data_IF_025302919422
#
_entry.id   IF_025302919422
#
_cell.length_a   1.000
_cell.length_b   1.000
_cell.length_c   1.000
_cell.angle_alpha   90.00
_cell.angle_beta   90.00
_cell.angle_gamma   90.00
#
_symmetry.space_group_name_H-M   'P 1'
#
loop_
_entity.id
_entity.type
_entity.pdbx_description
1 polymer ?
#
# COMPACT_ATOMS: atom_id res chain seq x y z
N UNK A 1 -17.38 18.73 -10.48
CA UNK A 1 -18.84 18.31 -11.11
C UNK A 1 -18.96 16.59 -10.50
N UNK A 2 -19.88 16.40 -10.02
CA UNK A 2 -20.24 14.80 -9.63
C UNK A 2 -20.92 14.42 -10.47
N UNK A 3 -21.04 13.11 -10.66
CA UNK A 3 -21.94 12.40 -12.25
C UNK A 3 -22.23 11.31 -11.69
N UNK A 4 -23.26 10.61 -11.72
CA UNK A 4 -24.01 9.32 -11.58
C UNK A 4 -23.67 8.23 -12.41
N UNK A 5 -23.20 8.60 -13.63
CA UNK A 5 -22.88 7.48 -14.82
C UNK A 5 -20.97 8.01 -15.38
N UNK A 6 -20.35 6.94 -15.60
CA UNK A 6 -19.07 7.21 -16.68
C UNK A 6 -19.68 7.29 -17.73
N UNK A 7 -20.79 7.81 -18.13
CA UNK A 7 -20.92 8.42 -20.00
C UNK A 7 -21.62 9.83 -19.39
N UNK A 8 -21.57 10.29 -18.45
CA UNK A 8 -22.01 11.23 -17.73
C UNK A 8 -20.63 12.56 -17.95
N UNK A 9 -19.21 11.43 -17.85
CA UNK A 9 -18.00 11.77 -17.35
C UNK A 9 -17.95 13.12 -18.72
N UNK A 10 -17.63 14.79 -17.90
CA UNK A 10 -16.92 15.61 -19.26
C UNK A 10 -15.33 15.32 -18.73
N UNK A 11 -14.58 14.52 -20.28
CA UNK A 11 -13.46 14.49 -20.06
C UNK A 11 -12.79 15.81 -21.05
N UNK A 12 -13.05 16.54 -21.06
CA UNK A 12 -12.29 17.82 -21.90
C UNK A 12 -11.42 18.48 -20.73
N UNK A 13 -11.26 18.26 -19.95
CA UNK A 13 -10.04 19.23 -19.45
C UNK A 13 -9.47 17.90 -18.40
N UNK A 14 -9.87 16.59 -18.17
CA UNK A 14 -9.17 15.32 -17.94
C UNK A 14 -7.72 15.22 -18.47
N UNK A 15 -6.67 14.88 -17.28
CA UNK A 15 -5.49 14.64 -17.33
C UNK A 15 -5.31 13.09 -16.96
N UNK A 16 -6.08 12.29 -16.10
CA UNK A 16 -5.84 10.85 -15.35
C UNK A 16 -7.09 10.64 -14.90
N UNK A 17 -7.28 9.70 -15.27
CA UNK A 17 -8.61 8.67 -14.61
C UNK A 17 -8.15 7.76 -12.89
N UNK A 18 -8.54 8.59 -12.30
CA UNK A 18 -7.92 7.29 -11.07
C UNK A 18 -9.12 6.42 -10.36
N UNK A 19 -9.29 5.58 -10.93
CA UNK A 19 -10.13 4.39 -10.20
C UNK A 19 -9.82 4.01 -8.69
N UNK A 20 -10.96 4.48 -7.74
CA UNK A 20 -11.29 3.88 -6.09
C UNK A 20 -12.35 3.05 -5.65
N UNK A 21 -13.06 2.12 -6.28
CA UNK A 21 -13.96 1.50 -5.98
C UNK A 21 -13.30 0.40 -5.13
N UNK A 22 -14.32 -0.52 -4.59
CA UNK A 22 -14.46 -1.84 -3.70
C UNK A 22 -13.28 -2.37 -4.16
N UNK A 23 -11.94 -3.28 -3.51
CA UNK A 23 -11.41 -3.89 -3.92
C UNK A 23 -11.79 -5.50 -3.96
N UNK A 24 -12.44 -5.38 -5.45
CA UNK A 24 -13.21 -6.54 -6.00
C UNK A 24 -12.79 -6.66 -7.60
N UNK A 25 -12.19 -7.78 -7.61
CA UNK A 25 -11.72 -7.70 -9.35
C UNK A 25 -12.27 -8.07 -9.85
N UNK A 26 -13.21 -8.41 -10.14
CA UNK A 26 -14.40 -8.28 -11.33
C UNK A 26 -14.86 -6.69 -11.09
N UNK A 27 -15.83 -6.29 -10.02
CA UNK A 27 -16.24 -4.68 -10.22
C UNK A 27 -15.17 -4.08 -11.11
N UNK A 28 -13.74 -4.21 -10.98
CA UNK A 28 -12.81 -3.36 -11.48
C UNK A 28 -12.55 -3.57 -13.02
N UNK A 29 -12.41 -5.31 -13.05
CA UNK A 29 -12.68 -5.53 -14.30
C UNK A 29 -13.86 -4.93 -15.77
N UNK A 30 -15.07 -4.83 -14.73
CA UNK A 30 -16.50 -4.53 -15.33
C UNK A 30 -15.83 -3.10 -15.53
N UNK A 31 -15.88 -2.34 -14.66
CA UNK A 31 -15.72 -0.66 -14.80
C UNK A 31 -14.65 0.06 -16.10
N UNK A 32 -13.29 -1.14 -15.96
CA UNK A 32 -12.20 -0.50 -16.61
C UNK A 32 -12.81 -0.87 -18.05
N UNK A 33 -13.61 -2.31 -18.46
CA UNK A 33 -14.61 -2.09 -20.14
C UNK A 33 -15.24 -1.24 -20.40
N UNK A 34 -16.27 -0.53 -19.88
CA UNK A 34 -16.62 0.77 -19.42
C UNK A 34 -16.52 2.10 -19.46
N UNK A 35 -14.73 2.38 -19.09
CA UNK A 35 -14.41 3.41 -18.98
C UNK A 35 -13.32 3.30 -20.57
N UNK A 36 -13.12 2.04 -20.87
CA UNK A 36 -11.94 2.19 -22.15
C UNK A 36 -12.81 2.37 -23.21
N UNK A 37 -14.08 2.26 -23.00
CA UNK A 37 -14.84 2.87 -24.33
C UNK A 37 -15.30 4.40 -24.57
N UNK A 38 -15.61 5.05 -23.18
CA UNK A 38 -16.12 6.31 -23.18
C UNK A 38 -14.85 7.13 -22.62
N UNK A 39 -13.69 6.92 -22.34
CA UNK A 39 -12.58 7.86 -22.22
C UNK A 39 -11.48 8.10 -23.01
N UNK A 40 -10.92 9.33 -23.53
CA UNK A 40 -9.83 9.40 -24.55
C UNK A 40 -8.66 8.55 -24.60
N UNK A 41 -8.69 8.44 -25.59
CA UNK A 41 -7.74 7.18 -25.82
C UNK A 41 -6.21 7.76 -25.56
N UNK A 42 -5.83 9.12 -25.40
CA UNK A 42 -4.52 9.44 -24.82
C UNK A 42 -4.52 9.72 -23.03
N UNK A 43 -5.58 9.34 -22.85
CA UNK A 43 -6.04 9.69 -20.95
C UNK A 43 -4.85 8.23 -20.63
N UNK A 44 -4.25 8.76 -19.37
CA UNK A 44 -4.09 7.11 -18.64
C UNK A 44 -5.05 6.79 -17.78
N UNK A 45 -5.48 5.37 -17.30
CA UNK A 45 -6.47 4.84 -16.91
C UNK A 45 -5.59 4.11 -15.60
N UNK A 46 -6.14 4.74 -14.60
CA UNK A 46 -5.20 4.19 -13.03
C UNK A 46 -5.86 3.24 -12.37
N UNK A 47 -5.25 2.54 -11.71
CA UNK A 47 -6.37 1.87 -10.53
C UNK A 47 -5.55 2.44 -9.10
N UNK A 48 -5.82 2.66 -8.16
CA UNK A 48 -5.49 2.39 -6.62
C UNK A 48 -5.87 1.35 -5.81
N UNK A 49 -5.93 0.35 -6.31
CA UNK A 49 -5.84 -0.67 -6.01
C UNK A 49 -4.37 -1.38 -5.08
N UNK A 50 -4.89 -1.75 -3.98
CA UNK A 50 -3.70 -1.98 -2.63
C UNK A 50 -3.34 -3.47 -2.53
N UNK A 51 -4.13 -4.03 -3.21
CA UNK A 51 -3.58 -5.90 -3.69
C UNK A 51 -3.62 -6.54 -5.01
N UNK A 52 -4.43 -5.98 -5.84
CA UNK A 52 -4.79 -6.91 -7.05
C UNK A 52 -3.60 -6.07 -8.20
N UNK A 53 -2.90 -6.95 -8.83
CA UNK A 53 -1.66 -6.32 -9.75
C UNK A 53 -2.69 -6.18 -10.87
N UNK A 54 -1.89 -5.20 -11.29
CA UNK A 54 -2.52 -4.05 -12.42
C UNK A 54 -3.17 -5.05 -13.59
N UNK A 55 -1.72 -5.77 -13.87
CA UNK A 55 -1.98 -6.56 -14.78
C UNK A 55 -3.43 -7.63 -14.71
N UNK A 56 -4.19 -7.84 -14.14
CA UNK A 56 -5.15 -8.46 -13.43
C UNK A 56 -6.19 -7.82 -13.62
N UNK A 57 -6.36 -6.48 -13.57
CA UNK A 57 -7.10 -5.55 -13.64
C UNK A 57 -7.42 -5.85 -14.85
N UNK A 58 -5.89 -5.07 -15.99
CA UNK A 58 -6.24 -4.77 -17.52
C UNK A 58 -6.74 -6.06 -18.13
N UNK A 59 -6.66 -6.78 -18.08
CA UNK A 59 -6.28 -8.61 -18.24
C UNK A 59 -7.49 -8.49 -19.54
N UNK A 60 -8.64 -7.70 -19.57
CA UNK A 60 -9.88 -8.01 -20.74
C UNK A 60 -9.84 -6.66 -21.47
N UNK A 61 -8.39 -5.65 -21.51
CA UNK A 61 -8.33 -4.74 -22.13
C UNK A 61 -7.94 -4.41 -23.33
N UNK A 62 -8.12 -3.79 -24.33
CA UNK A 62 -7.71 -3.48 -25.70
C UNK A 62 -6.24 -2.77 -25.52
N UNK A 63 -6.58 -1.49 -24.46
CA UNK A 63 -6.35 -0.44 -24.11
C UNK A 63 -5.27 -0.71 -23.08
N UNK A 64 -4.72 -1.81 -22.88
CA UNK A 64 -4.12 -2.07 -21.21
C UNK A 64 -2.85 -1.21 -21.75
N UNK A 65 -2.48 -0.85 -22.71
CA UNK A 65 -0.96 -0.27 -22.70
C UNK A 65 -0.78 1.25 -21.80
N UNK A 66 -1.96 2.03 -21.81
CA UNK A 66 -2.19 3.09 -20.85
C UNK A 66 -3.09 2.67 -19.57
N UNK A 67 -3.01 1.68 -19.10
CA UNK A 67 -3.30 1.05 -17.55
C UNK A 67 -1.99 1.04 -16.70
N UNK A 68 -2.43 1.74 -15.78
CA UNK A 68 -0.78 2.17 -14.47
C UNK A 68 -1.84 1.76 -13.82
N UNK A 69 -1.05 1.66 -12.40
CA UNK A 69 -1.19 1.75 -11.07
C UNK A 69 -0.83 2.81 -10.14
N UNK A 70 -1.90 3.28 -9.18
CA UNK A 70 -1.63 4.35 -9.00
C UNK A 70 -1.55 4.37 -7.47
N UNK A 71 -0.87 3.63 -6.45
CA UNK A 71 -1.10 3.55 -5.29
C UNK A 71 -1.20 4.47 -4.22
N UNK A 72 -1.95 4.94 -3.56
CA UNK A 72 -2.07 6.11 -2.57
C UNK A 72 -2.09 5.44 -1.29
N UNK A 73 -0.96 5.60 -0.37
CA UNK A 73 -1.00 5.42 1.28
C UNK A 73 -2.44 6.10 1.97
N UNK A 74 -3.05 5.48 2.94
CA UNK A 74 -4.09 6.02 4.08
C UNK A 74 -2.94 6.51 5.36
N UNK A 75 -3.39 7.63 5.68
CA UNK A 75 -4.21 8.53 5.09
C UNK A 75 -3.80 9.67 4.16
N UNK A 76 -4.75 9.26 2.66
CA UNK A 76 -3.45 9.87 1.12
C UNK A 76 -3.78 11.48 0.91
N UNK A 77 -4.51 11.89 1.90
CA UNK A 77 -4.01 13.51 2.01
C UNK A 77 -2.86 13.88 2.57
N UNK A 78 -2.23 13.20 3.41
CA UNK A 78 -0.87 13.05 4.89
C UNK A 78 0.43 12.79 4.09
N UNK A 79 -0.10 11.14 3.81
CA UNK A 79 1.32 10.50 2.92
C UNK A 79 1.51 11.08 1.97
N UNK A 80 2.69 11.70 1.66
CA UNK A 80 3.19 12.05 0.58
C UNK A 80 3.86 10.82 -0.66
N UNK A 81 3.87 9.55 -0.28
CA UNK A 81 4.41 9.29 -0.83
C UNK A 81 2.94 8.44 -1.82
N UNK A 82 3.46 8.01 -3.53
CA UNK A 82 2.58 7.54 -4.67
C UNK A 82 3.14 6.30 -5.33
N UNK A 83 3.14 4.74 -5.06
CA UNK A 83 3.29 4.37 -5.56
C UNK A 83 2.42 4.13 -7.36
N UNK A 84 3.66 4.23 -8.27
CA UNK A 84 3.28 4.04 -9.53
C UNK A 84 3.10 2.50 -10.72
N UNK A 85 2.63 2.11 -10.41
CA UNK A 85 2.91 0.42 -10.81
C UNK A 85 2.63 0.07 -12.36
N UNK A 86 4.10 -0.71 -12.83
CA UNK A 86 3.84 -0.88 -14.27
C UNK A 86 3.12 -2.23 -14.14
N UNK A 87 2.32 -2.24 -14.78
CA UNK A 87 1.55 -3.63 -15.45
C UNK A 87 2.00 -4.47 -16.39
N UNK A 88 2.00 -5.10 -16.64
CA UNK A 88 2.63 -6.42 -17.70
C UNK A 88 2.74 -5.55 -19.81
N UNK A 89 1.41 -4.75 -19.63
CA UNK A 89 1.33 -4.00 -20.83
C UNK A 89 1.22 -2.54 -20.87
N UNK A 90 1.23 -2.01 -19.84
CA UNK A 90 2.09 -0.84 -19.63
C UNK A 90 2.57 -0.13 -20.37
N UNK A 91 2.39 0.61 -21.18
CA UNK A 91 3.91 1.84 -21.70
C UNK A 91 4.17 2.52 -21.31
N UNK A 92 5.50 2.42 -21.37
CA UNK A 92 6.47 3.67 -19.93
C UNK A 92 6.40 4.75 -20.42
N UNK A 93 5.70 5.54 -21.19
CA UNK A 93 5.77 6.54 -21.22
C UNK A 93 4.67 7.38 -21.01
N UNK A 94 3.22 6.36 -20.60
CA UNK A 94 2.39 6.76 -19.68
C UNK A 94 2.55 6.87 -18.40
N UNK A 95 3.76 5.77 -18.10
CA UNK A 95 4.11 5.36 -16.64
C UNK A 95 4.55 6.52 -16.05
N UNK A 96 5.36 7.36 -17.22
CA UNK A 96 6.60 8.44 -16.96
C UNK A 96 5.62 9.72 -17.22
N UNK A 97 4.56 9.90 -17.78
CA UNK A 97 3.93 10.73 -17.78
C UNK A 97 2.64 10.65 -16.48
N UNK A 98 2.09 10.05 -15.68
CA UNK A 98 1.44 9.66 -14.37
C UNK A 98 2.68 9.72 -13.24
N UNK A 99 3.64 9.73 -13.12
CA UNK A 99 5.29 10.15 -12.38
C UNK A 99 5.03 11.07 -12.25
N UNK A 100 5.02 12.22 -13.77
CA UNK A 100 5.34 13.28 -13.75
C UNK A 100 4.35 14.22 -13.35
N UNK A 101 3.23 13.74 -13.42
CA UNK A 101 2.16 14.26 -12.72
C UNK A 101 1.75 14.45 -11.02
N UNK A 102 2.50 13.27 -10.51
CA UNK A 102 2.14 13.60 -9.42
C UNK A 102 3.16 14.24 -8.99
N UNK A 103 4.29 13.84 -9.21
CA UNK A 103 5.69 15.32 -8.56
C UNK A 103 4.72 16.41 -9.05
N UNK A 104 4.08 16.90 -9.89
CA UNK A 104 4.19 18.39 -9.80
C UNK A 104 2.93 18.39 -8.99
N UNK A 105 2.25 17.55 -8.72
CA UNK A 105 0.99 17.56 -7.38
C UNK A 105 1.73 17.72 -6.06
N UNK A 106 2.83 18.04 -6.09
CA UNK A 106 3.72 17.59 -4.27
C UNK A 106 3.52 16.42 -4.23
N UNK A 107 3.36 15.34 -4.67
CA UNK A 107 3.91 13.91 -4.21
C UNK A 107 4.93 13.26 -4.75
N UNK A 108 5.61 12.37 -3.70
CA UNK A 108 6.58 11.73 -3.96
C UNK A 108 6.09 10.43 -4.75
N UNK A 109 6.44 9.98 -6.14
CA UNK A 109 6.05 8.68 -6.79
C UNK A 109 6.99 8.07 -6.73
N UNK A 110 6.85 7.35 -6.47
CA UNK A 110 7.61 5.51 -6.31
C UNK A 110 7.59 4.69 -7.61
N UNK A 111 8.43 4.48 -8.77
CA UNK A 111 8.10 3.73 -9.43
C UNK A 111 8.73 2.13 -8.87
N UNK A 112 7.07 1.29 -9.52
CA UNK A 112 7.28 -0.30 -9.27
C UNK A 112 7.16 -0.50 -11.03
N UNK A 113 8.85 -1.34 -10.78
CA UNK A 113 8.87 -1.88 -12.02
C UNK A 113 8.44 -2.98 -12.76
N UNK A 114 7.82 -3.96 -11.65
CA UNK A 114 7.58 -4.93 -11.75
C UNK A 114 5.89 -5.44 -11.14
N UNK A 115 4.82 -5.52 -11.67
CA UNK A 115 3.60 -5.92 -11.24
C UNK A 115 3.54 -6.99 -10.51
N UNK A 116 3.39 -6.82 -8.88
CA UNK A 116 3.72 -7.91 -7.78
C UNK A 116 2.32 -7.44 -6.64
N UNK A 117 1.69 -8.42 -6.25
CA UNK A 117 0.78 -8.61 -5.15
C UNK A 117 0.98 -7.74 -3.36
N UNK A 118 0.69 -6.56 -3.57
CA UNK A 118 0.72 -5.97 -2.37
C UNK A 118 2.32 -4.97 -2.86
N UNK A 119 2.84 -4.73 -3.83
CA UNK A 119 3.80 -3.66 -4.36
C UNK A 119 4.53 -3.70 -3.17
N UNK A 120 5.45 -2.16 -3.25
CA UNK A 120 6.63 -2.57 -2.18
C UNK A 120 6.21 -1.97 -1.00
N UNK A 121 5.17 -1.33 -0.82
CA UNK A 121 5.20 -0.57 0.90
C UNK A 121 4.14 -1.80 1.30
N UNK A 122 3.17 -2.23 1.13
CA UNK A 122 2.29 -3.34 1.77
C UNK A 122 3.27 -4.66 2.05
N UNK A 123 4.04 -4.72 0.71
CA UNK A 123 5.13 -6.16 1.41
C UNK A 123 5.98 -5.68 2.10
N UNK A 124 6.71 -4.76 2.33
CA UNK A 124 7.82 -4.53 3.41
C UNK A 124 7.32 -4.59 4.94
N UNK A 125 5.76 -3.77 4.47
CA UNK A 125 4.71 -3.43 6.39
C UNK A 125 4.65 -5.66 6.37
N UNK A 126 3.80 -6.04 5.49
CA UNK A 126 3.76 -7.37 5.39
C UNK A 126 4.98 -8.30 6.18
N UNK A 127 5.77 -7.98 5.80
CA UNK A 127 6.79 -8.89 6.42
C UNK A 127 7.21 -8.35 7.68
N UNK A 128 7.14 -7.04 7.86
CA UNK A 128 7.89 -6.09 9.18
C UNK A 128 6.45 -7.12 10.19
N UNK A 129 5.06 -6.93 10.43
CA UNK A 129 4.28 -7.42 10.90
C UNK A 129 4.06 -8.68 11.11
N UNK A 130 4.33 -9.32 9.86
CA UNK A 130 4.71 -11.41 10.31
C UNK A 130 5.54 -11.39 11.31
N UNK A 131 6.76 -10.65 11.33
CA UNK A 131 7.63 -11.25 12.33
C UNK A 131 7.49 -10.78 13.66
N UNK A 132 6.76 -9.36 13.67
CA UNK A 132 6.24 -8.33 14.71
C UNK A 132 5.08 -9.56 15.66
N UNK A 133 4.34 -10.27 15.16
CA UNK A 133 3.17 -11.23 15.37
C UNK A 133 4.12 -12.57 15.80
N UNK A 134 4.97 -13.13 14.85
CA UNK A 134 5.72 -14.34 15.58
C UNK A 134 6.07 -13.74 16.99
N UNK A 135 6.97 -13.08 17.15
CA UNK A 135 7.16 -12.39 18.12
C UNK A 135 6.15 -12.68 19.66
N UNK A 136 5.30 -12.42 19.33
CA UNK A 136 4.16 -11.65 20.12
C UNK A 136 3.55 -13.39 20.36
N UNK A 137 3.34 -14.00 19.76
CA UNK A 137 2.84 -15.31 19.04
C UNK A 137 3.73 -16.29 20.45
N UNK A 138 5.15 -16.25 19.91
CA UNK A 138 5.73 -16.80 20.81
C UNK A 138 6.53 -16.03 22.12
N UNK A 139 5.45 -15.43 22.56
CA UNK A 139 5.56 -15.05 23.87
C UNK A 139 7.15 -14.47 24.13
N UNK A 140 8.04 -13.84 23.12
CA UNK A 140 9.44 -12.91 23.30
C UNK A 140 8.92 -11.78 23.56
N UNK A 141 7.79 -10.64 23.49
CA UNK A 141 7.66 -9.40 23.73
C UNK A 141 5.97 -9.06 23.79
N UNK A 142 5.12 -8.50 24.66
CA UNK A 142 3.87 -7.92 24.45
C UNK A 142 3.59 -7.09 23.44
N UNK A 143 2.33 -6.87 22.99
CA UNK A 143 1.68 -5.78 21.64
C UNK A 143 2.94 -4.47 22.07
N UNK A 144 2.59 -4.37 22.99
CA UNK A 144 3.15 -2.71 23.40
C UNK A 144 4.74 -2.42 23.55
N UNK A 145 5.60 -3.58 23.50
CA UNK A 145 7.24 -3.76 23.57
C UNK A 145 7.51 -3.56 21.97
N UNK A 146 6.64 -4.24 21.18
CA UNK A 146 6.98 -4.30 19.61
C UNK A 146 6.49 -2.82 18.97
N UNK A 147 5.27 -2.50 19.41
CA UNK A 147 4.95 -0.80 18.86
C UNK A 147 5.84 0.10 19.15
N UNK A 148 6.69 -0.10 20.74
CA UNK A 148 7.52 0.79 21.63
C UNK A 148 8.78 0.48 20.46
N UNK A 149 9.06 -0.37 20.39
CA UNK A 149 10.64 -0.54 19.30
C UNK A 149 10.07 -0.47 18.15
N UNK A 150 9.37 -0.49 17.41
CA UNK A 150 9.62 -0.05 16.09
C UNK A 150 9.27 1.57 16.07
N UNK A 151 8.62 2.30 16.95
CA UNK A 151 8.55 3.63 16.78
C UNK A 151 9.69 4.70 17.58
N UNK A 152 10.15 4.12 18.56
CA UNK A 152 11.59 4.73 19.05
C UNK A 152 12.83 3.84 18.72
N UNK A 153 13.09 3.22 17.94
CA UNK A 153 14.03 2.89 16.90
C UNK A 153 14.11 2.92 15.58
N UNK A 154 14.44 1.94 14.81
CA UNK A 154 14.27 1.64 13.58
C UNK A 154 13.28 2.36 12.65
N UNK A 155 12.29 2.51 13.11
CA UNK A 155 11.18 3.25 12.14
C UNK A 155 11.26 4.80 12.85
N UNK A 156 11.67 5.09 13.50
CA UNK A 156 12.24 6.91 13.92
C UNK A 156 13.42 7.25 13.05
N UNK A 157 14.42 6.19 12.77
CA UNK A 157 14.93 6.32 12.10
C UNK A 157 14.77 6.51 10.50
N UNK A 158 14.00 5.89 9.64
CA UNK A 158 13.34 5.53 8.84
C UNK A 158 12.93 7.30 8.34
N UNK A 159 12.65 8.01 8.77
CA UNK A 159 11.89 9.24 8.69
C UNK A 159 13.18 9.81 8.01
N UNK A 160 14.33 10.05 8.44
CA UNK A 160 15.42 10.83 8.05
C UNK A 160 15.97 10.11 6.96
N UNK A 161 16.64 8.50 7.04
CA UNK A 161 17.28 7.62 6.06
C UNK A 161 16.46 6.17 5.84
N UNK A 162 15.98 5.79 4.30
CA UNK A 162 15.42 4.73 4.32
C UNK A 162 16.22 3.56 4.56
N UNK A 163 15.91 2.20 5.12
CA UNK A 163 16.26 0.91 5.02
C UNK A 163 17.56 1.01 4.44
N UNK A 164 17.44 1.09 3.16
CA UNK A 164 18.82 0.51 2.79
C UNK A 164 20.03 1.78 2.92
N UNK A 165 19.77 3.21 2.85
CA UNK A 165 20.75 4.27 3.18
C UNK A 165 21.31 4.12 4.39
N UNK A 166 20.50 3.51 5.22
CA UNK A 166 20.57 2.95 6.46
C UNK A 166 21.47 2.33 7.07
N UNK A 167 21.91 1.45 5.94
CA UNK A 167 22.78 0.06 6.17
C UNK A 167 24.18 0.61 5.37
N UNK A 168 23.87 1.12 4.48
CA UNK A 168 25.17 2.17 3.85
C UNK A 168 25.91 3.12 5.16
N UNK A 169 25.11 3.49 5.61
CA UNK A 169 25.95 4.29 7.13
C UNK A 169 26.39 3.32 7.75
N UNK A 170 25.57 2.41 7.79
CA UNK A 170 26.50 1.44 9.47
C UNK A 170 27.36 0.27 8.80
N UNK A 171 27.27 0.14 7.35
CA UNK A 171 28.31 -0.79 6.74
C UNK A 171 27.71 -2.15 6.48
N UNK A 172 28.08 -2.52 5.05
CA UNK A 172 27.34 -3.37 4.93
C UNK A 172 28.03 -5.26 5.15
N UNK A 173 29.30 -4.86 5.96
CA UNK A 173 29.93 -5.77 6.59
C UNK A 173 29.43 -6.23 7.60
N UNK A 174 28.63 -5.06 8.56
CA UNK A 174 28.13 -5.45 9.58
C UNK A 174 26.16 -6.00 9.55
N UNK A 175 26.18 -5.57 8.74
CA UNK A 175 24.64 -6.13 8.05
C UNK A 175 24.92 -7.87 7.51
N UNK A 176 25.73 -7.99 6.66
CA UNK A 176 26.04 -9.18 6.39
C UNK A 176 26.01 -10.16 7.51
N UNK A 177 27.22 -10.09 8.57
CA UNK A 177 27.00 -10.65 9.57
C UNK A 177 25.90 -10.58 10.88
N UNK A 178 25.15 -9.57 10.60
CA UNK A 178 23.77 -9.45 11.37
C UNK A 178 22.64 -10.48 10.29
N UNK A 179 22.30 -10.03 9.38
CA UNK A 179 21.83 -10.81 8.88
C UNK A 179 22.44 -12.51 8.50
N UNK A 180 23.63 -12.98 8.76
CA UNK A 180 23.60 -14.44 8.43
C UNK A 180 23.12 -15.36 9.76
N UNK A 181 23.20 -14.81 10.90
CA UNK A 181 22.65 -14.92 12.05
C UNK A 181 21.13 -14.84 12.29
N UNK A 182 20.58 -13.68 11.77
CA UNK A 182 18.68 -13.38 12.47
C UNK A 182 18.32 -14.04 11.42
N UNK A 183 18.16 -13.53 9.82
CA UNK A 183 17.70 -14.09 8.67
C UNK A 183 17.15 -16.07 9.29
N UNK A 184 18.08 -16.77 9.48
CA UNK A 184 17.68 -18.19 9.94
C UNK A 184 16.44 -18.62 10.93
N UNK A 185 16.01 -17.67 11.23
CA UNK A 185 15.47 -17.46 12.86
C UNK A 185 14.11 -16.81 12.57
N UNK A 186 14.49 -15.44 11.35
CA UNK A 186 13.13 -14.93 11.24
C UNK A 186 11.75 -16.04 10.84
N UNK A 187 10.40 -15.54 11.28
CA UNK A 187 9.10 -16.18 10.53
C UNK A 187 9.08 -16.55 8.86
N UNK A 188 8.86 -17.56 8.51
CA UNK A 188 8.64 -17.53 7.11
C UNK A 188 7.11 -17.89 6.59
N UNK A 189 6.59 -17.73 7.67
CA UNK A 189 4.50 -18.32 7.54
C UNK A 189 3.82 -17.56 6.71
N UNK A 190 3.51 -18.51 5.51
CA UNK A 190 2.57 -18.13 4.55
C UNK A 190 1.08 -17.54 4.45
N UNK A 191 0.64 -17.95 6.32
CA UNK A 191 -1.23 -17.28 6.25
C UNK A 191 -0.85 -16.57 7.64
N UNK A 192 -2.00 -16.09 8.04
CA UNK A 192 -1.96 -15.17 9.09
C UNK A 192 -1.70 -15.96 10.41
N UNK A 193 -0.86 -15.52 11.27
CA UNK A 193 -0.76 -16.14 12.66
C UNK A 193 -1.87 -16.37 13.69
N UNK A 194 -1.30 -17.25 14.60
CA UNK A 194 -2.42 -17.90 16.04
C UNK A 194 -3.23 -16.51 16.28
N UNK A 195 -2.21 -15.38 16.56
CA UNK A 195 -3.31 -13.89 17.14
C UNK A 195 -4.19 -13.19 16.07
N UNK A 196 -3.98 -13.32 14.93
CA UNK A 196 -4.58 -12.65 13.96
C UNK A 196 -5.62 -13.62 13.98
N UNK A 197 -6.15 -14.93 13.64
CA UNK A 197 -7.04 -16.08 13.23
C UNK A 197 -8.00 -15.86 14.81
N UNK A 198 -7.56 -16.08 16.13
CA UNK A 198 -7.81 -15.73 17.24
C UNK A 198 -8.72 -14.41 17.21
N UNK A 199 -8.41 -13.23 17.14
CA UNK A 199 -8.78 -11.91 16.86
C UNK A 199 -10.10 -12.09 15.83
N UNK A 200 -9.74 -12.41 14.82
CA UNK A 200 -10.91 -12.56 13.52
C UNK A 200 -12.05 -13.72 14.23
N UNK A 201 -11.66 -14.61 14.77
CA UNK A 201 -12.93 -15.76 15.52
C UNK A 201 -13.50 -14.90 16.59
N UNK A 202 -12.81 -14.18 17.61
CA UNK A 202 -13.59 -13.41 18.24
C UNK A 202 -14.63 -11.94 17.85
N UNK A 203 -14.40 -11.36 16.75
CA UNK A 203 -14.56 -10.34 15.92
C UNK A 203 -14.20 -9.33 16.73
N UNK A 204 -13.06 -9.83 16.98
CA UNK A 204 -11.97 -8.48 17.81
C UNK A 204 -11.65 -7.45 16.52
N UNK A 205 -11.91 -6.94 15.58
CA UNK A 205 -11.27 -6.00 14.39
C UNK A 205 -10.99 -4.96 14.71
N UNK A 206 -10.52 -4.32 15.64
CA UNK A 206 -9.90 -3.31 16.23
C UNK A 206 -11.19 -2.13 16.58
N UNK A 207 -10.51 -1.11 16.27
CA UNK A 207 -11.67 0.56 16.83
C UNK A 207 -13.13 0.03 16.64
N UNK A 208 -13.61 -0.02 15.48
CA UNK A 208 -14.65 -0.55 15.13
C UNK A 208 -15.60 -1.57 15.80
N UNK A 209 -15.07 -2.74 16.82
CA UNK A 209 -15.51 -3.26 17.59
C UNK A 209 -15.00 -2.91 18.74
N UNK A 210 -14.00 -1.99 19.20
CA UNK A 210 -13.64 -1.25 20.29
C UNK A 210 -12.64 -2.37 20.74
N UNK A 211 -12.33 -3.26 20.48
CA UNK A 211 -11.49 -4.76 20.76
C UNK A 211 -10.46 -4.84 19.74
N UNK A 212 -8.87 -5.06 19.22
CA UNK A 212 -8.20 -6.00 18.93
C UNK A 212 -7.11 -5.91 18.98
N UNK A 213 -5.81 -5.89 18.57
CA UNK A 213 -4.52 -5.75 19.24
C UNK A 213 -4.73 -5.25 20.86
N UNK A 214 -5.72 -3.91 20.94
CA UNK A 214 -5.66 -2.75 22.17
C UNK A 214 -7.39 -2.49 22.17
N UNK A 215 -7.55 -2.17 23.44
CA UNK A 215 -9.22 -1.77 23.81
C UNK A 215 -9.23 -0.16 23.64
N UNK A 216 -10.53 -0.54 23.63
CA UNK A 216 -10.69 1.56 22.42
C UNK A 216 -11.71 2.09 23.55
N UNK A 217 -11.75 2.94 24.33
CA UNK A 217 -12.70 3.77 24.14
C UNK A 217 -12.90 4.99 23.14
N UNK A 218 -13.75 5.58 23.11
CA UNK A 218 -14.10 6.55 22.16
C UNK A 218 -13.30 7.58 22.44
N UNK A 219 -13.19 7.78 23.57
CA UNK A 219 -11.72 8.88 23.65
C UNK A 219 -10.39 8.68 23.12
N UNK A 220 -10.15 7.25 23.21
CA UNK A 220 -8.70 6.93 22.68
C UNK A 220 -8.96 7.00 21.41
N UNK A 221 -9.85 6.18 20.43
CA UNK A 221 -10.04 6.52 19.03
C UNK A 221 -9.44 8.03 18.49
N UNK A 222 -10.97 8.77 19.21
CA UNK A 222 -10.08 10.23 18.78
C UNK A 222 -8.95 11.09 19.07
N UNK A 223 -8.60 10.94 20.70
CA UNK A 223 -6.65 10.77 20.44
C UNK A 223 -6.07 10.00 19.76
N UNK A 224 -6.06 9.03 19.39
CA UNK A 224 -5.48 8.46 18.45
C UNK A 224 -5.26 8.47 16.86
N UNK A 225 -6.82 9.42 16.43
CA UNK A 225 -7.22 9.56 15.26
C UNK A 225 -6.46 11.27 15.15
N UNK A 226 -6.51 11.93 15.82
CA UNK A 226 -5.72 13.50 15.82
C UNK A 226 -4.34 13.09 16.09
N UNK A 227 -3.94 12.07 16.18
CA UNK A 227 -2.36 11.99 16.37
C UNK A 227 -1.64 11.96 14.68
N UNK A 228 -2.74 10.86 13.99
CA UNK A 228 -2.56 10.96 12.77
C UNK A 228 -2.96 11.70 11.42
N UNK A 229 -3.33 12.89 12.16
CA UNK A 229 -4.04 14.13 11.26
C UNK A 229 -2.63 15.19 11.99
N UNK A 230 -2.03 15.08 12.59
CA UNK A 230 -0.99 16.23 12.89
C UNK A 230 0.65 15.83 11.98
#
# INVERSE_FOLDING_TARGET
RVVSSVDDIDWRDAYLLIECVSEILPLKQELFAQLEKVAPRHLPLTSNSSGFPISRIADNLETADRMVGLHFFMPAHLVPCVEVIVGERSDLSVVDEVQSVMAQLGRKPVRVNKDIPGFLGNRMQGALMREALALVDGGYATIEDIDTVVQYSFGFRFVAAGPLLQKDVSGIQTLHASQSTIFPTLDNGTGPGPTIQRLQAENKTGMRTKEGFYRWDDEAIEATRAKYTR
#
